data_IF_563858748181
#
_entry.id   IF_563858748181
#
_cell.length_a   1.000
_cell.length_b   1.000
_cell.length_c   1.000
_cell.angle_alpha   90.00
_cell.angle_beta   90.00
_cell.angle_gamma   90.00
#
_symmetry.space_group_name_H-M   'P 1'
#
loop_
_entity.id
_entity.type
_entity.pdbx_description
1 polymer ?
#
# COMPACT_ATOMS: atom_id res chain seq x y z
N UNK A 1 -4.74 1.24 -21.98
CA UNK A 1 -3.77 2.13 -22.36
C UNK A 1 -3.54 3.47 -20.89
N UNK A 2 -3.55 3.00 -19.78
CA UNK A 2 -3.63 3.76 -18.47
C UNK A 2 -1.67 4.22 -18.46
N UNK A 3 -1.60 5.75 -18.71
CA UNK A 3 -0.60 6.23 -18.70
C UNK A 3 -0.24 6.72 -17.51
N UNK A 4 0.80 5.83 -16.55
CA UNK A 4 1.15 5.78 -15.81
C UNK A 4 2.00 7.02 -15.65
N UNK A 5 2.16 7.91 -14.78
CA UNK A 5 2.60 8.89 -14.72
C UNK A 5 4.34 8.64 -14.83
N UNK A 6 4.74 8.87 -15.72
CA UNK A 6 6.91 9.20 -15.29
C UNK A 6 7.15 9.74 -14.04
N UNK A 7 7.66 9.19 -13.48
CA UNK A 7 8.64 9.42 -12.32
C UNK A 7 9.22 11.15 -12.59
N UNK A 8 8.81 11.98 -11.97
CA UNK A 8 9.46 13.28 -11.87
C UNK A 8 10.94 13.47 -11.23
N UNK A 9 12.36 14.04 -11.95
CA UNK A 9 13.30 13.73 -11.63
C UNK A 9 13.72 13.85 -9.74
N UNK A 10 12.87 14.40 -8.90
CA UNK A 10 12.97 14.31 -7.83
C UNK A 10 11.74 13.75 -6.71
N UNK A 11 11.74 12.24 -6.42
CA UNK A 11 10.69 12.32 -5.72
C UNK A 11 9.40 11.47 -5.91
N UNK A 12 8.80 10.88 -5.48
CA UNK A 12 7.22 10.39 -5.66
C UNK A 12 5.84 11.59 -5.46
N UNK A 13 6.18 12.82 -5.10
CA UNK A 13 5.67 13.41 -4.60
C UNK A 13 5.36 13.91 -3.00
N UNK A 14 5.89 13.21 -1.96
CA UNK A 14 5.92 13.28 -0.56
C UNK A 14 7.03 14.14 -0.10
N UNK A 15 6.54 14.11 1.69
CA UNK A 15 7.40 14.59 2.05
C UNK A 15 8.24 13.98 2.95
N UNK A 16 8.10 13.88 4.74
CA UNK A 16 9.03 12.93 5.07
C UNK A 16 8.31 11.37 5.37
N UNK A 17 8.88 10.67 5.02
CA UNK A 17 7.91 8.97 4.85
C UNK A 17 8.80 8.07 5.74
N UNK A 18 8.45 7.56 6.80
CA UNK A 18 8.50 6.97 8.02
C UNK A 18 7.83 5.10 7.73
N UNK A 19 7.99 4.06 8.48
CA UNK A 19 7.48 2.76 8.88
C UNK A 19 7.10 2.39 7.33
N UNK A 20 8.32 1.74 6.74
CA UNK A 20 7.90 0.49 5.70
C UNK A 20 7.22 -0.60 6.14
N UNK A 21 6.08 -1.10 5.66
CA UNK A 21 5.86 -2.35 5.52
C UNK A 21 5.26 -2.92 4.34
N UNK A 22 6.12 -3.97 3.88
CA UNK A 22 6.44 -4.70 2.52
C UNK A 22 5.73 -5.59 2.17
N UNK A 23 4.82 -6.24 1.63
CA UNK A 23 3.78 -7.56 1.45
C UNK A 23 3.29 -8.03 -0.11
N UNK A 24 3.14 -8.78 -0.21
CA UNK A 24 3.06 -9.54 -1.82
C UNK A 24 1.66 -9.20 -2.14
N UNK A 25 1.01 -8.42 -3.48
CA UNK A 25 -0.23 -8.56 -3.75
C UNK A 25 -0.97 -9.79 -3.47
N UNK A 26 -2.44 -9.59 -3.64
CA UNK A 26 -2.75 -10.74 -3.35
C UNK A 26 -3.61 -11.44 -4.28
N UNK A 27 -3.40 -10.63 -5.79
CA UNK A 27 -2.82 -11.33 -7.01
C UNK A 27 -1.75 -12.18 -7.14
N UNK A 28 -1.00 -12.44 -6.43
CA UNK A 28 0.18 -12.84 -6.78
C UNK A 28 1.22 -12.10 -7.66
N UNK A 29 0.62 -11.00 -8.08
CA UNK A 29 1.40 -10.36 -8.76
C UNK A 29 2.15 -9.00 -8.47
N UNK A 30 3.40 -9.01 -8.38
CA UNK A 30 3.87 -7.57 -7.48
C UNK A 30 3.86 -7.67 -6.35
N UNK A 31 4.47 -6.52 -5.54
CA UNK A 31 4.51 -6.12 -4.24
C UNK A 31 4.08 -5.03 -3.49
N UNK A 32 3.76 -4.58 -2.46
CA UNK A 32 3.08 -3.45 -2.03
C UNK A 32 4.15 -3.05 -0.54
N UNK A 33 4.73 -1.91 -0.89
CA UNK A 33 5.08 -0.95 0.02
C UNK A 33 4.45 0.06 0.98
N UNK A 34 3.70 -0.16 2.05
CA UNK A 34 3.04 0.79 2.55
C UNK A 34 4.13 2.13 3.15
N UNK A 35 4.71 3.36 2.94
CA UNK A 35 4.92 4.63 3.68
C UNK A 35 4.10 5.26 4.39
N UNK A 36 4.16 5.68 5.81
CA UNK A 36 3.54 6.71 6.39
C UNK A 36 3.87 7.96 6.13
N UNK A 37 3.27 8.90 5.93
CA UNK A 37 3.54 10.23 5.28
C UNK A 37 3.70 11.15 6.89
N UNK A 38 4.32 10.88 7.57
CA UNK A 38 4.57 11.54 9.15
C UNK A 38 4.05 13.66 8.76
N UNK A 39 2.58 13.94 9.58
CA UNK A 39 2.25 14.84 9.38
C UNK A 39 1.21 14.60 8.31
N UNK A 40 1.40 14.29 6.95
CA UNK A 40 0.34 14.27 5.92
C UNK A 40 -0.51 12.93 5.74
N UNK A 41 -0.79 12.43 4.46
CA UNK A 41 -1.58 11.78 4.05
C UNK A 41 -2.10 9.96 5.45
N UNK A 42 -0.70 10.45 6.01
CA UNK A 42 -1.12 8.58 6.24
C UNK A 42 -0.14 7.67 5.03
N UNK A 43 -0.33 6.44 5.67
CA UNK A 43 0.59 5.28 5.10
C UNK A 43 -0.18 5.62 2.99
N UNK A 44 0.76 5.46 2.30
CA UNK A 44 0.93 6.05 0.87
C UNK A 44 0.72 4.38 0.33
N UNK A 45 0.41 3.40 -0.52
CA UNK A 45 0.30 2.48 -1.14
C UNK A 45 1.18 2.26 -2.54
N UNK A 46 3.15 2.17 -2.09
CA UNK A 46 3.53 1.92 -3.49
C UNK A 46 3.27 0.41 -4.33
N UNK A 47 3.48 0.46 -5.09
CA UNK A 47 3.83 -0.89 -5.85
C UNK A 47 4.80 -1.03 -7.12
N UNK A 48 5.35 -2.50 -6.94
CA UNK A 48 6.20 -2.63 -7.70
C UNK A 48 6.08 -3.83 -7.83
N UNK A 49 6.53 -4.89 -9.18
CA UNK A 49 6.30 -5.95 -9.71
C UNK A 49 7.87 -6.69 -9.72
N UNK A 50 8.62 -6.51 -8.94
CA UNK A 50 9.86 -6.69 -8.96
C UNK A 50 10.27 -6.61 -7.42
N UNK A 51 10.84 -7.39 -7.08
CA UNK A 51 11.93 -7.21 -5.79
C UNK A 51 13.45 -6.86 -5.91
N UNK A 52 13.52 -7.51 -7.02
CA UNK A 52 15.21 -8.09 -7.63
C UNK A 52 15.29 -6.38 -8.42
N UNK A 53 14.63 -6.21 -9.09
CA UNK A 53 14.63 -4.66 -9.70
C UNK A 53 13.46 -3.97 -9.40
N UNK A 54 13.40 -3.19 -8.29
CA UNK A 54 12.09 -2.59 -8.30
C UNK A 54 12.23 -1.26 -8.67
N UNK A 55 10.98 -0.96 -9.19
CA UNK A 55 10.33 0.24 -9.72
C UNK A 55 9.21 0.69 -9.17
N UNK A 56 9.41 1.50 -7.66
CA UNK A 56 8.38 2.06 -6.85
C UNK A 56 7.45 3.05 -7.78
N UNK A 57 6.00 2.85 -7.65
CA UNK A 57 5.35 3.73 -8.21
C UNK A 57 3.94 4.19 -7.37
N UNK A 58 3.17 5.32 -6.91
CA UNK A 58 2.21 5.08 -6.35
C UNK A 58 1.20 5.36 -7.41
N UNK A 59 0.22 4.42 -7.25
CA UNK A 59 -1.16 4.26 -7.95
C UNK A 59 -2.14 5.57 -8.01
N UNK A 60 -2.55 5.61 -9.26
CA UNK A 60 -3.23 7.34 -9.49
C UNK A 60 -4.75 7.45 -8.02
N UNK A 61 -5.12 6.17 -7.85
CA UNK A 61 -6.42 5.63 -7.45
C UNK A 61 -5.75 4.74 -6.03
N UNK A 62 -6.31 5.08 -5.27
CA UNK A 62 -5.95 3.81 -4.01
C UNK A 62 -6.81 4.44 -2.78
N UNK A 63 -7.82 3.04 -1.87
CA UNK A 63 -8.83 3.64 -1.03
C UNK A 63 -8.26 3.03 0.14
N UNK A 64 -7.48 3.68 1.45
CA UNK A 64 -7.32 3.25 2.49
C UNK A 64 -8.68 3.61 3.27
N UNK A 65 -8.04 3.40 5.13
CA UNK A 65 -9.37 4.49 6.25
C UNK A 65 -8.56 5.34 6.09
N UNK A 66 -9.50 6.60 6.42
CA UNK A 66 -9.08 7.74 6.74
C UNK A 66 -7.87 8.72 7.18
N UNK A 67 -7.07 7.61 7.76
CA UNK A 67 -5.66 7.91 8.27
C UNK A 67 -4.86 6.77 8.89
N UNK A 68 -4.48 5.81 8.42
CA UNK A 68 -3.74 4.66 8.36
C UNK A 68 -2.10 5.30 8.84
N UNK A 69 -1.78 4.89 10.20
CA UNK A 69 -0.30 5.15 10.73
C UNK A 69 0.30 3.64 10.78
N UNK A 70 1.86 4.04 11.11
CA UNK A 70 2.79 2.74 11.43
C UNK A 70 2.57 1.81 12.24
N UNK A 71 2.01 0.70 11.17
CA UNK A 71 2.00 -0.75 11.22
C UNK A 71 2.06 -1.53 10.75
N UNK A 72 1.53 -2.67 10.81
CA UNK A 72 2.10 -3.93 9.36
C UNK A 72 0.74 -4.55 8.90
N UNK A 73 0.70 -5.10 7.90
CA UNK A 73 -0.37 -6.03 7.15
C UNK A 73 0.18 -6.84 7.85
N UNK A 74 -1.36 -8.11 8.23
CA UNK A 74 -1.42 -9.28 8.55
C UNK A 74 -1.92 -10.42 7.14
N UNK A 75 -1.15 -10.45 6.60
CA UNK A 75 -1.62 -11.74 5.86
C UNK A 75 -2.92 -12.37 6.81
N UNK A 76 -4.09 -12.67 6.10
CA UNK A 76 -5.18 -13.98 6.46
C UNK A 76 -5.76 -14.25 5.28
N UNK A 77 -5.82 -15.47 5.36
CA UNK A 77 -6.91 -16.43 4.41
C UNK A 77 -8.16 -15.90 3.98
N UNK A 78 -8.77 -16.51 3.19
CA UNK A 78 -10.13 -16.14 3.28
C UNK A 78 -11.22 -16.83 3.73
N UNK A 79 -11.09 -17.68 4.64
CA UNK A 79 -11.61 -18.18 5.18
C UNK A 79 -11.29 -17.42 7.03
N UNK A 80 -10.29 -17.10 7.04
CA UNK A 80 -10.10 -16.14 8.24
C UNK A 80 -10.79 -14.75 8.46
N UNK A 81 -10.42 -13.89 6.85
CA UNK A 81 -11.21 -13.15 6.91
C UNK A 81 -13.17 -12.94 6.61
N UNK A 82 -13.41 -14.22 6.11
CA UNK A 82 -14.69 -14.30 6.73
C UNK A 82 -15.37 -14.56 7.34
N UNK A 83 -14.39 -15.41 8.90
CA UNK A 83 -14.83 -15.08 9.95
C UNK A 83 -14.82 -13.88 10.71
N UNK A 84 -13.59 -12.89 10.42
CA UNK A 84 -13.61 -11.58 11.09
C UNK A 84 -14.64 -11.18 10.27
N UNK A 85 -15.36 -11.12 9.40
CA UNK A 85 -16.54 -10.03 8.82
C UNK A 85 -18.08 -10.61 9.70
N UNK A 86 -18.15 -12.25 9.44
CA UNK A 86 -19.59 -12.82 10.21
C UNK A 86 -19.96 -12.19 11.26
N UNK A 87 -18.34 -12.07 12.56
CA UNK A 87 -18.08 -11.89 13.77
C UNK A 87 -18.60 -10.36 14.13
N UNK A 88 -18.28 -9.19 12.71
CA UNK A 88 -17.87 -7.70 12.88
C UNK A 88 -18.94 -6.97 11.62
N UNK A 89 -19.68 -7.20 11.67
CA UNK A 89 -20.97 -6.90 10.33
C UNK A 89 -20.84 -5.42 10.07
N UNK A 90 -20.56 -4.26 11.17
CA UNK A 90 -21.02 -3.21 11.10
C UNK A 90 -19.58 -2.47 10.77
N UNK A 91 -18.72 -2.77 10.77
CA UNK A 91 -17.17 -2.42 11.04
C UNK A 91 -16.91 -1.76 9.76
#
# INVERSE_FOLDING_TARGET
MAVGRRLRPHGVGTDWVEGPTVFKDNSGDGWWVFMDEAGGRGYLPFHTDSLAEPDWSLPSDYRLPSRPRHGTVLPVTAEQLARVRAAYPNS
#
